data_IF_841421760798
#
_entry.id   IF_841421760798
#
_cell.length_a   1.000
_cell.length_b   1.000
_cell.length_c   1.000
_cell.angle_alpha   90.00
_cell.angle_beta   90.00
_cell.angle_gamma   90.00
#
_symmetry.space_group_name_H-M   'P 1'
#
loop_
_entity.id
_entity.type
_entity.pdbx_description
1 polymer ?
#
# COMPACT_ATOMS: atom_id res chain seq x y z
N UNK A 1 -5.43 22.42 9.50
CA UNK A 1 -4.65 21.05 9.64
C UNK A 1 -2.93 21.62 9.93
N UNK A 2 -2.28 20.97 10.86
CA UNK A 2 -1.26 21.02 11.75
C UNK A 2 -0.43 20.40 10.40
N UNK A 3 0.97 20.76 9.43
CA UNK A 3 1.56 20.23 8.84
C UNK A 3 2.63 19.72 9.62
N UNK A 4 3.13 18.18 10.04
CA UNK A 4 3.56 17.80 11.04
C UNK A 4 5.00 17.08 9.81
N UNK A 5 6.57 16.73 10.79
CA UNK A 5 7.66 16.35 10.05
C UNK A 5 7.29 14.82 10.13
N UNK A 6 8.16 14.09 9.29
CA UNK A 6 8.04 12.75 9.69
C UNK A 6 9.11 12.63 11.20
N UNK A 7 9.35 12.97 11.74
CA UNK A 7 10.05 12.67 13.01
C UNK A 7 8.56 13.17 14.00
N UNK A 8 7.96 14.34 14.09
CA UNK A 8 7.43 14.85 14.83
C UNK A 8 6.07 13.48 14.55
N UNK A 9 5.59 13.08 13.45
CA UNK A 9 4.79 11.99 13.61
C UNK A 9 4.97 11.08 14.13
N UNK A 10 5.93 10.79 13.81
CA UNK A 10 6.73 9.22 14.93
C UNK A 10 6.39 9.20 16.02
N UNK A 11 6.88 10.60 16.69
CA UNK A 11 6.47 11.10 18.55
C UNK A 11 5.00 11.17 18.73
N UNK A 12 4.74 11.82 17.92
CA UNK A 12 2.99 11.62 18.36
C UNK A 12 2.87 10.45 17.88
N UNK A 13 2.75 9.16 17.58
CA UNK A 13 2.20 7.97 17.10
C UNK A 13 3.28 7.10 18.44
N UNK A 14 4.32 7.36 19.02
CA UNK A 14 4.93 6.76 20.21
C UNK A 14 3.94 7.16 21.22
N UNK A 15 4.22 8.37 21.29
CA UNK A 15 3.04 9.13 22.81
C UNK A 15 2.33 8.27 22.83
N UNK A 16 1.42 8.23 21.55
CA UNK A 16 -0.49 7.82 21.69
C UNK A 16 -0.16 6.58 21.92
N UNK A 17 0.76 5.83 21.67
CA UNK A 17 1.52 4.11 22.05
C UNK A 17 1.37 4.11 23.69
N UNK A 18 2.64 5.04 24.11
CA UNK A 18 3.13 4.61 25.15
C UNK A 18 2.48 5.39 26.38
N UNK A 19 1.92 6.03 26.50
CA UNK A 19 1.14 7.35 27.57
C UNK A 19 -0.20 7.14 27.42
N UNK A 20 -1.14 6.78 26.62
CA UNK A 20 -2.17 6.90 26.06
C UNK A 20 -2.69 5.59 25.78
N UNK A 21 -1.91 4.59 25.76
CA UNK A 21 -1.88 3.13 25.20
C UNK A 21 -2.86 2.90 24.19
N UNK A 22 -2.99 3.27 23.43
CA UNK A 22 -3.91 2.86 21.96
C UNK A 22 -2.49 1.66 21.52
N UNK A 23 -3.35 0.48 20.71
CA UNK A 23 -1.93 -0.13 20.57
C UNK A 23 -1.65 0.53 18.94
N UNK A 24 -0.05 0.16 18.61
CA UNK A 24 0.06 0.57 16.81
C UNK A 24 -0.99 0.23 16.33
N UNK A 25 -1.52 -1.20 16.47
CA UNK A 25 -2.20 -1.96 15.34
C UNK A 25 -3.58 -0.85 14.96
N UNK A 26 -4.26 -0.52 16.12
CA UNK A 26 -5.24 0.25 16.09
C UNK A 26 -4.91 1.78 15.09
N UNK A 27 -3.76 1.92 15.44
CA UNK A 27 -3.32 3.68 14.62
C UNK A 27 -2.97 3.53 13.21
N UNK A 28 -2.40 2.17 12.82
CA UNK A 28 -2.50 1.33 11.31
C UNK A 28 -3.55 1.33 10.70
N UNK A 29 -3.98 0.51 11.59
CA UNK A 29 -5.80 0.29 11.17
C UNK A 29 -6.73 1.72 10.39
N UNK A 30 -6.51 2.61 11.89
CA UNK A 30 -7.19 3.73 11.20
C UNK A 30 -6.46 4.80 9.89
N UNK A 31 -5.58 4.23 9.76
CA UNK A 31 -4.83 4.99 9.27
C UNK A 31 -4.93 4.32 7.46
N UNK A 32 -5.17 3.28 7.60
CA UNK A 32 -5.83 2.55 6.64
C UNK A 32 -7.21 2.47 5.84
N UNK A 33 -8.18 2.84 6.95
CA UNK A 33 -9.43 2.91 6.73
C UNK A 33 -9.62 4.08 6.01
N UNK A 34 -8.41 5.35 6.31
CA UNK A 34 -8.96 6.55 5.88
C UNK A 34 -8.47 6.86 4.31
N UNK A 35 -7.59 6.02 3.65
CA UNK A 35 -7.90 5.62 2.48
C UNK A 35 -8.39 4.82 1.69
N UNK A 36 -9.28 3.72 2.43
CA UNK A 36 -9.65 2.81 1.97
C UNK A 36 -10.78 3.44 1.72
N UNK A 37 -11.36 4.61 2.65
CA UNK A 37 -12.68 5.17 2.10
C UNK A 37 -12.52 6.32 1.55
N UNK A 38 -11.20 6.90 1.36
CA UNK A 38 -11.07 7.87 -0.13
C UNK A 38 -11.17 7.15 -1.22
N UNK A 39 -10.77 5.86 -1.35
CA UNK A 39 -10.80 5.56 -2.62
C UNK A 39 -12.56 4.34 -2.77
N UNK A 40 -12.88 4.48 -1.85
CA UNK A 40 -14.56 4.09 -1.89
C UNK A 40 -15.27 5.23 -2.28
N UNK A 41 -15.22 6.46 -1.86
CA UNK A 41 -16.20 7.62 -2.68
C UNK A 41 -15.47 7.56 -3.89
N UNK A 42 -14.51 7.88 -3.84
CA UNK A 42 -13.69 8.23 -5.74
C UNK A 42 -14.29 7.09 -6.46
N UNK A 43 -14.93 5.86 -6.02
CA UNK A 43 -15.69 4.88 -7.26
C UNK A 43 -16.86 4.92 -6.30
N UNK A 44 -17.71 5.86 -5.63
CA UNK A 44 -18.92 5.74 -5.88
C UNK A 44 -19.73 5.76 -7.00
N UNK A 45 -20.72 4.96 -6.90
CA UNK A 45 -21.54 4.98 -8.13
C UNK A 45 -21.47 3.66 -9.34
N UNK A 46 -20.02 2.97 -8.99
CA UNK A 46 -19.34 2.01 -10.00
C UNK A 46 -19.81 0.64 -8.44
N UNK A 47 -19.77 -0.35 -9.62
CA UNK A 47 -19.42 -1.33 -8.92
C UNK A 47 -17.98 -2.05 -8.30
N UNK A 48 -17.64 -2.28 -7.09
CA UNK A 48 -16.21 -2.44 -6.79
C UNK A 48 -15.22 -3.39 -7.50
N UNK A 49 -15.80 -4.52 -8.11
CA UNK A 49 -15.51 -5.50 -8.54
C UNK A 49 -15.14 -5.12 -10.52
N UNK A 50 -15.61 -3.66 -10.76
CA UNK A 50 -14.80 -3.54 -11.89
C UNK A 50 -13.51 -2.73 -12.05
N UNK A 51 -13.03 -2.32 -10.54
CA UNK A 51 -11.67 -1.87 -10.62
C UNK A 51 -10.30 -3.23 -10.06
N UNK A 52 -10.07 -2.92 -10.98
CA UNK A 52 -8.34 -3.46 -10.61
C UNK A 52 -7.08 -2.74 -9.93
N UNK A 53 -7.02 -2.77 -8.67
CA UNK A 53 -6.61 -1.96 -7.62
C UNK A 53 -4.75 -3.19 -7.34
N UNK A 54 -3.73 -1.96 -7.50
CA UNK A 54 -2.53 -2.64 -7.27
C UNK A 54 -1.85 -1.80 -5.68
N UNK A 55 -1.27 -2.89 -4.81
CA UNK A 55 -1.24 -2.62 -3.69
C UNK A 55 0.57 -2.75 -3.68
N UNK A 56 1.59 -1.65 -3.85
CA UNK A 56 2.85 -1.98 -3.50
C UNK A 56 3.25 -2.23 -1.95
N UNK A 57 3.47 -3.15 -1.17
CA UNK A 57 3.90 -2.21 0.27
C UNK A 57 5.20 -3.04 0.18
N UNK A 58 6.11 -1.94 0.99
CA UNK A 58 7.03 -2.37 1.85
C UNK A 58 6.99 -3.18 2.93
N UNK A 59 8.23 -3.40 3.92
CA UNK A 59 8.20 -4.05 5.33
C UNK A 59 7.85 -3.54 6.14
N UNK A 60 7.75 -1.75 6.29
CA UNK A 60 7.45 -0.95 7.28
C UNK A 60 6.09 -0.61 7.65
N UNK A 61 6.11 -0.10 8.40
CA UNK A 61 3.99 0.48 9.07
C UNK A 61 3.78 1.53 7.62
N UNK A 62 4.20 1.80 6.55
CA UNK A 62 3.31 1.95 5.63
C UNK A 62 3.29 0.87 4.76
N UNK A 63 4.07 -0.02 4.45
CA UNK A 63 3.56 -1.17 3.86
C UNK A 63 2.21 -1.83 4.74
N UNK A 64 2.29 -1.89 5.87
CA UNK A 64 1.49 -2.12 6.93
C UNK A 64 -0.01 -1.78 7.04
N UNK A 65 0.16 -0.19 6.76
CA UNK A 65 -1.55 0.96 6.20
C UNK A 65 -1.78 0.19 5.08
N UNK A 66 -0.45 0.03 3.87
CA UNK A 66 -1.56 -0.63 2.70
C UNK A 66 -1.86 -2.33 2.90
N UNK A 67 -1.61 -3.09 3.44
CA UNK A 67 -2.14 -4.30 3.55
C UNK A 67 -3.54 -3.95 4.46
N UNK A 68 -3.40 -3.23 5.26
CA UNK A 68 -4.91 -2.53 5.85
C UNK A 68 -5.86 -1.84 4.68
N UNK A 69 -5.37 -1.39 4.42
CA UNK A 69 -6.24 -0.74 2.50
C UNK A 69 -6.43 -1.69 1.76
N UNK A 70 -5.36 -3.10 1.32
CA UNK A 70 -5.70 -4.15 0.56
C UNK A 70 -6.85 -4.95 0.98
N UNK A 71 -6.80 -5.33 2.89
CA UNK A 71 -7.60 -6.53 3.29
C UNK A 71 -9.26 -5.76 3.47
N UNK A 72 -9.10 -4.43 3.55
CA UNK A 72 -10.44 -3.81 2.91
C UNK A 72 -11.12 -3.92 1.80
N UNK A 73 -10.22 -3.35 0.89
CA UNK A 73 -10.63 -3.05 -0.14
C UNK A 73 -11.04 -4.52 -0.73
N UNK A 74 -10.66 -5.69 -0.70
CA UNK A 74 -10.80 -6.94 -0.69
C UNK A 74 -11.99 -7.40 -0.33
N UNK A 75 -12.48 -6.71 0.92
CA UNK A 75 -13.62 -7.48 1.58
C UNK A 75 -14.77 -6.46 1.43
N UNK A 76 -14.39 -5.30 0.69
CA UNK A 76 -15.37 -4.96 0.08
C UNK A 76 -15.66 -4.75 -1.77
N UNK A 77 -15.13 -6.19 -1.92
CA UNK A 77 -15.41 -6.84 -3.47
C UNK A 77 -14.35 -5.97 -4.51
N UNK A 78 -13.63 -5.35 -3.75
CA UNK A 78 -12.20 -4.89 -5.28
C UNK A 78 -11.90 -6.00 -5.75
N UNK A 79 -11.12 -5.89 -7.24
CA UNK A 79 -10.12 -6.61 -7.58
C UNK A 79 -8.54 -6.29 -6.84
N UNK A 80 -8.20 -6.93 -6.18
CA UNK A 80 -6.87 -6.38 -5.21
C UNK A 80 -5.82 -7.24 -5.42
N UNK A 81 -4.30 -6.69 -5.73
CA UNK A 81 -3.44 -7.59 -5.75
C UNK A 81 -2.59 -7.26 -5.19
N UNK A 82 -1.87 -7.41 -3.81
CA UNK A 82 -0.66 -7.08 -2.98
C UNK A 82 0.89 -6.97 -3.90
N UNK A 83 1.25 -6.51 -4.15
CA UNK A 83 3.24 -6.73 -4.37
C UNK A 83 3.63 -6.53 -3.03
N UNK A 84 4.55 -7.52 -2.79
CA UNK A 84 5.17 -8.09 -1.65
C UNK A 84 6.83 -6.93 -2.03
N UNK A 85 7.48 -5.69 -1.63
CA UNK A 85 8.66 -5.89 -2.12
C UNK A 85 9.76 -5.78 -0.92
N UNK A 86 9.50 -6.93 -0.10
CA UNK A 86 10.36 -7.46 0.34
C UNK A 86 9.75 -9.19 0.76
N UNK A 87 10.63 -9.79 1.41
CA UNK A 87 9.79 -11.37 1.83
C UNK A 87 9.01 -11.06 2.67
N UNK A 88 8.06 -12.04 2.89
CA UNK A 88 6.92 -12.12 3.98
C UNK A 88 7.75 -12.25 5.64
N UNK A 89 8.78 -12.87 5.51
CA UNK A 89 9.34 -13.02 6.73
C UNK A 89 10.19 -11.72 7.17
N UNK A 90 10.47 -10.55 6.54
CA UNK A 90 10.92 -9.29 6.96
C UNK A 90 10.21 -8.50 7.16
N UNK A 91 8.50 -8.79 7.47
CA UNK A 91 7.57 -7.51 8.31
C UNK A 91 7.89 -7.77 9.46
N UNK A 92 7.38 -6.86 10.25
CA UNK A 92 7.81 -6.94 11.74
C UNK A 92 6.58 -6.15 12.62
N UNK A 93 6.38 -6.52 13.80
CA UNK A 93 5.24 -5.49 14.35
C UNK A 93 3.77 -5.88 13.77
N UNK A 94 3.58 -4.46 14.15
CA UNK A 94 1.70 -4.53 12.97
C UNK A 94 2.04 -4.51 11.82
N UNK A 95 2.85 -4.56 10.65
CA UNK A 95 2.71 -4.80 9.28
C UNK A 95 3.12 -6.44 9.29
N UNK A 96 3.54 -7.01 10.25
CA UNK A 96 3.66 -8.36 10.08
C UNK A 96 2.27 -9.16 10.49
N UNK A 97 1.38 -8.39 11.54
CA UNK A 97 0.28 -8.86 11.68
C UNK A 97 -0.46 -8.38 10.68
N UNK A 98 -0.73 -7.63 9.98
CA UNK A 98 -2.06 -7.35 9.28
C UNK A 98 -1.44 -7.46 7.77
N UNK A 99 -0.03 -8.23 7.58
CA UNK A 99 0.35 -9.50 6.59
C UNK A 99 -0.46 -10.49 6.59
N UNK A 100 -0.65 -11.14 7.76
CA UNK A 100 -0.78 -12.39 8.06
C UNK A 100 -2.52 -12.18 8.17
N UNK A 101 -3.14 -11.16 8.67
CA UNK A 101 -4.53 -11.01 8.19
C UNK A 101 -4.83 -11.09 7.06
N UNK A 102 -4.23 -10.15 6.16
CA UNK A 102 -4.52 -10.28 4.75
C UNK A 102 -4.41 -11.44 4.14
N UNK A 103 -3.25 -12.21 4.16
CA UNK A 103 -2.89 -13.90 4.09
C UNK A 103 -4.10 -15.05 4.20
N UNK A 104 -4.65 -14.41 5.38
CA UNK A 104 -5.83 -15.49 5.95
C UNK A 104 -7.23 -14.89 5.05
N UNK A 105 -7.90 -13.87 4.80
CA UNK A 105 -8.70 -13.34 4.12
C UNK A 105 -8.13 -13.70 2.65
N UNK A 106 -7.13 -14.41 2.51
CA UNK A 106 -7.16 -14.48 0.89
C UNK A 106 -6.78 -13.83 -0.07
N UNK A 107 -6.27 -12.84 0.47
CA UNK A 107 -5.76 -11.51 -0.43
C UNK A 107 -4.67 -12.03 -1.05
N UNK A 108 -5.13 -12.05 -2.99
CA UNK A 108 -4.17 -12.01 -3.65
C UNK A 108 -2.42 -11.07 -3.61
N UNK A 109 -1.41 -11.93 -3.62
CA UNK A 109 -0.37 -11.23 -3.12
C UNK A 109 1.10 -11.90 -3.94
N UNK A 110 1.90 -11.34 -4.38
CA UNK A 110 3.29 -11.41 -5.28
C UNK A 110 4.13 -10.87 -4.36
N UNK A 111 5.35 -11.47 -4.31
CA UNK A 111 6.86 -11.12 -3.76
C UNK A 111 7.92 -10.27 -5.12
N UNK A 112 8.23 -9.17 -4.99
CA UNK A 112 8.88 -8.58 -6.01
C UNK A 112 10.51 -8.84 -5.32
N UNK A 113 10.95 -9.45 -5.84
CA UNK A 113 12.67 -9.15 -4.66
C UNK A 113 13.62 -8.76 -5.84
N UNK A 114 12.98 -8.39 -7.62
CA UNK A 114 14.07 -8.27 -8.95
C UNK A 114 13.69 -7.36 -9.88
N UNK A 115 14.48 -7.34 -11.03
CA UNK A 115 14.32 -6.19 -11.98
C UNK A 115 12.94 -7.07 -12.76
N UNK A 116 13.48 -8.43 -12.77
CA UNK A 116 12.63 -9.52 -13.61
C UNK A 116 11.18 -10.05 -13.09
N UNK A 117 11.27 -10.03 -11.32
CA UNK A 117 9.96 -10.03 -10.84
C UNK A 117 8.84 -8.72 -11.57
N UNK A 118 9.53 -7.60 -11.26
CA UNK A 118 9.14 -6.26 -11.86
C UNK A 118 8.70 -6.38 -13.53
N UNK A 119 9.63 -7.11 -14.10
CA UNK A 119 9.06 -7.14 -15.42
C UNK A 119 7.75 -7.98 -15.58
N UNK A 120 7.94 -9.33 -14.81
CA UNK A 120 6.78 -10.45 -15.26
C UNK A 120 5.59 -9.37 -14.99
N UNK A 121 5.46 -8.54 -13.85
CA UNK A 121 4.13 -8.30 -13.66
C UNK A 121 3.71 -6.82 -14.25
N UNK A 122 4.78 -6.90 -15.55
CA UNK A 122 4.59 -5.41 -16.35
C UNK A 122 3.02 -5.21 -16.85
N UNK A 123 2.96 -6.64 -17.25
CA UNK A 123 1.63 -6.92 -18.49
C UNK A 123 0.77 -6.84 -17.21
N UNK A 124 0.12 -7.13 -16.07
CA UNK A 124 -0.42 -7.53 -14.84
C UNK A 124 -1.20 -6.34 -14.52
N UNK A 125 0.06 -5.25 -14.99
CA UNK A 125 -0.03 -3.53 -14.17
C UNK A 125 -0.95 -3.12 -15.79
N UNK A 126 -0.44 -3.76 -16.83
CA UNK A 126 -2.06 -3.32 -17.82
C UNK A 126 -3.21 -3.26 -17.09
N UNK A 127 -3.85 -2.19 -17.31
CA UNK A 127 -5.38 -2.11 -16.88
C UNK A 127 -5.54 -1.80 -15.48
N UNK A 128 -4.69 -1.78 -14.67
CA UNK A 128 -4.68 -1.25 -13.32
C UNK A 128 -5.40 -0.08 -13.12
N UNK A 129 -6.49 0.17 -12.34
CA UNK A 129 -6.87 1.15 -12.33
C UNK A 129 -6.32 2.54 -11.12
N UNK A 130 -5.96 1.73 -10.05
CA UNK A 130 -5.63 2.13 -9.27
C UNK A 130 -4.73 1.44 -8.36
N UNK A 131 -3.50 2.72 -8.43
CA UNK A 131 -1.98 2.30 -7.49
C UNK A 131 -2.17 2.33 -6.10
N UNK A 132 -2.36 1.85 -5.07
CA UNK A 132 -1.71 2.24 -3.68
C UNK A 132 -0.14 2.33 -3.77
N UNK A 133 0.76 3.46 -3.18
CA UNK A 133 1.97 3.26 -3.07
C UNK A 133 2.05 3.26 -1.58
N UNK A 134 2.47 2.05 -0.85
CA UNK A 134 2.46 1.84 0.21
C UNK A 134 4.33 1.29 0.43
N UNK A 135 5.28 1.14 -0.18
CA UNK A 135 6.14 1.17 -0.56
C UNK A 135 7.31 2.19 1.01
N UNK A 136 7.24 3.25 0.95
CA UNK A 136 8.03 4.24 2.03
C UNK A 136 7.50 5.18 2.59
N UNK A 137 7.75 4.81 3.96
CA UNK A 137 6.83 6.49 4.45
C UNK A 137 7.86 7.35 4.80
N UNK A 138 7.82 7.70 6.22
CA UNK A 138 8.72 8.97 6.04
C UNK A 138 9.75 8.81 6.79
N UNK A 139 10.26 7.50 6.31
CA UNK A 139 11.77 7.06 7.06
C UNK A 139 12.69 6.54 5.91
N UNK A 140 12.34 7.17 4.46
CA UNK A 140 13.52 7.48 3.47
C UNK A 140 14.38 8.47 3.36
N UNK A 141 16.17 8.59 3.79
CA UNK A 141 16.60 9.71 3.16
C UNK A 141 16.98 8.62 1.54
N UNK A 142 16.28 8.29 0.51
CA UNK A 142 16.61 7.75 -0.61
C UNK A 142 16.55 9.07 -1.49
N UNK A 143 17.29 8.92 -2.72
CA UNK A 143 16.81 9.89 -3.60
C UNK A 143 15.88 9.89 -4.65
N UNK A 144 14.61 10.33 -4.70
CA UNK A 144 13.83 10.21 -5.77
C UNK A 144 14.27 10.19 -7.15
N UNK A 145 14.54 9.23 -7.57
CA UNK A 145 14.56 9.35 -9.48
C UNK A 145 13.19 9.79 -10.28
N UNK A 146 13.50 10.61 -11.16
CA UNK A 146 12.60 10.88 -11.77
C UNK A 146 11.83 9.40 -12.99
N UNK A 147 10.77 8.95 -12.95
CA UNK A 147 10.84 7.89 -13.86
C UNK A 147 9.69 8.30 -15.23
N UNK A 148 10.30 8.73 -16.20
CA UNK A 148 9.37 9.20 -17.00
C UNK A 148 9.43 8.35 -18.24
N UNK A 149 8.04 8.33 -18.47
CA UNK A 149 7.84 7.11 -19.54
C UNK A 149 8.01 7.76 -20.81
N UNK A 150 9.36 7.16 -21.90
CA UNK A 150 8.63 7.69 -23.40
C UNK A 150 7.79 7.04 -23.92
N UNK A 151 6.60 8.07 -24.37
CA UNK A 151 5.89 7.69 -25.58
C UNK A 151 6.41 7.64 -27.05
N UNK A 152 6.83 6.32 -27.21
CA UNK A 152 7.00 6.16 -28.74
C UNK A 152 5.59 6.15 -29.28
N UNK A 153 5.68 7.41 -29.72
CA UNK A 153 4.24 7.59 -31.10
C UNK A 153 4.83 6.74 -32.33
N UNK A 154 4.49 5.43 -32.67
CA UNK A 154 4.85 5.31 -34.51
C UNK A 154 3.83 6.06 -35.11
N UNK A 155 4.77 6.68 -36.37
CA UNK A 155 4.97 6.75 -37.60
C UNK A 155 3.33 7.54 -38.01
N UNK A 156 3.57 8.50 -38.95
CA UNK A 156 2.86 9.26 -39.57
C UNK A 156 3.68 10.20 -41.13
N UNK A 157 3.84 9.00 -42.23
CA UNK A 157 4.25 9.24 -43.58
C UNK A 157 5.62 8.97 -43.55
#
# INVERSE_FOLDING_TARGET
MKVVTAQEMREIDRRTIEEIGIPGAVLMENAGLSVFNLIRDLTKGFTPESFKIAVFAGKGNNGGDGLVVARHLWNAGYKVTVYLLAQPEAFSGDAALNLRIAQKLGVPMKTILSEEDLERISEELEGVDVVVDAIFGTGLKGRSGVWRRRSSSGSTS
#
